data_IF_065711509370
#
_entry.id   IF_065711509370
#
_cell.length_a   1.000
_cell.length_b   1.000
_cell.length_c   1.000
_cell.angle_alpha   90.00
_cell.angle_beta   90.00
_cell.angle_gamma   90.00
#
_symmetry.space_group_name_H-M   'P 1'
#
loop_
_entity.id
_entity.type
_entity.pdbx_description
1 polymer ?
#
# COMPACT_ATOMS: atom_id res chain seq x y z
N UNK A 1 0.87 -14.68 2.95
CA UNK A 1 1.68 -14.37 2.45
C UNK A 1 1.38 -12.64 2.24
N UNK A 2 2.07 -11.84 2.03
CA UNK A 2 1.99 -10.26 1.85
C UNK A 2 2.50 -9.63 0.31
N UNK A 3 1.30 -9.28 -0.01
CA UNK A 3 0.97 -9.00 -1.27
C UNK A 3 1.15 -7.11 -1.49
N UNK A 4 2.18 -7.19 -2.44
CA UNK A 4 1.35 -5.83 -2.86
C UNK A 4 1.12 -5.31 -3.40
N UNK A 5 0.03 -4.35 -3.19
CA UNK A 5 -1.35 -3.82 -3.19
C UNK A 5 -1.48 -2.51 -4.32
N UNK A 6 -0.71 -1.81 -3.83
CA UNK A 6 -0.28 -0.61 -4.75
C UNK A 6 0.73 0.28 -4.05
N UNK A 7 0.53 1.55 -4.21
CA UNK A 7 1.26 2.85 -3.28
C UNK A 7 0.61 3.95 -3.17
N UNK A 8 1.39 4.95 -2.17
CA UNK A 8 0.82 6.14 -1.96
C UNK A 8 1.98 7.14 -1.86
N UNK A 9 1.82 8.34 -2.83
CA UNK A 9 2.96 9.23 -2.86
C UNK A 9 2.46 10.96 -2.13
N UNK A 10 1.47 10.93 -1.54
CA UNK A 10 1.10 12.51 -1.14
C UNK A 10 1.60 12.53 -0.07
N UNK A 11 2.66 12.80 0.04
CA UNK A 11 3.29 13.45 0.94
C UNK A 11 4.14 14.56 0.99
N UNK A 12 4.09 15.74 1.84
CA UNK A 12 4.95 16.81 1.60
C UNK A 12 6.88 16.44 1.37
N UNK A 13 7.52 17.73 1.03
CA UNK A 13 8.85 17.23 0.84
C UNK A 13 9.57 17.23 2.16
N UNK A 14 9.04 17.48 3.71
CA UNK A 14 9.84 17.34 4.45
C UNK A 14 9.23 15.83 5.42
N UNK A 15 8.10 15.64 5.22
CA UNK A 15 7.38 14.66 5.20
C UNK A 15 8.29 13.14 4.57
N UNK A 16 8.49 13.38 3.51
CA UNK A 16 8.81 12.27 2.52
C UNK A 16 10.65 12.33 3.20
N UNK A 17 11.29 13.19 3.60
CA UNK A 17 12.30 13.00 4.02
C UNK A 17 12.37 12.02 5.40
N UNK A 18 11.39 12.32 6.45
CA UNK A 18 11.28 11.55 7.46
C UNK A 18 10.97 10.00 7.40
N UNK A 19 9.87 10.21 6.34
CA UNK A 19 9.32 8.72 5.66
C UNK A 19 10.62 8.20 5.43
N UNK A 20 11.15 8.61 4.39
CA UNK A 20 12.55 7.98 4.12
C UNK A 20 13.66 7.37 5.45
N UNK A 21 13.77 8.60 6.20
CA UNK A 21 14.25 7.68 7.53
C UNK A 21 14.30 6.67 8.30
N UNK A 22 12.61 6.84 8.21
CA UNK A 22 11.56 5.55 8.88
C UNK A 22 11.97 4.50 8.32
N UNK A 23 11.67 4.21 6.72
CA UNK A 23 11.68 2.98 6.11
C UNK A 23 12.79 2.40 6.14
N UNK A 24 13.77 3.37 6.19
CA UNK A 24 15.35 2.72 6.00
C UNK A 24 15.86 2.50 7.23
N UNK A 25 15.23 2.77 8.47
CA UNK A 25 15.75 2.06 9.81
C UNK A 25 14.65 0.59 10.27
N UNK A 26 13.66 0.45 8.87
CA UNK A 26 12.96 -0.54 8.63
C UNK A 26 13.47 -1.79 8.09
N UNK A 27 14.56 -1.43 7.00
CA UNK A 27 14.66 -2.44 5.94
C UNK A 27 15.50 -3.88 6.42
N UNK A 28 14.60 -4.37 5.75
CA UNK A 28 14.55 -6.30 6.45
C UNK A 28 14.36 -7.22 5.28
N UNK A 29 14.77 -8.29 4.77
CA UNK A 29 14.27 -9.12 3.79
C UNK A 29 13.55 -9.78 4.78
N UNK A 30 12.49 -10.59 3.89
CA UNK A 30 11.71 -10.68 2.41
C UNK A 30 11.21 -9.99 1.69
N UNK A 31 11.11 -8.97 3.17
CA UNK A 31 9.50 -7.70 2.50
C UNK A 31 8.45 -8.57 1.72
N UNK A 32 8.09 -8.23 0.65
CA UNK A 32 7.16 -8.71 -0.19
C UNK A 32 7.06 -10.33 -0.19
N UNK A 33 6.15 -11.28 0.27
CA UNK A 33 6.12 -12.89 -0.13
C UNK A 33 5.14 -13.17 -0.92
N UNK A 34 4.36 -12.67 -1.62
CA UNK A 34 3.66 -12.59 -2.70
C UNK A 34 3.76 -11.98 -3.59
N UNK A 35 2.83 -11.39 -4.53
CA UNK A 35 3.12 -9.91 -5.44
C UNK A 35 3.76 -9.26 -5.09
N UNK A 36 5.36 -8.87 -5.65
CA UNK A 36 6.13 -7.14 -5.27
C UNK A 36 6.33 -6.67 -6.35
N UNK A 37 6.58 -5.22 -5.98
CA UNK A 37 6.87 -4.26 -6.94
C UNK A 37 7.90 -4.74 -7.86
N UNK A 38 7.51 -3.43 -8.90
CA UNK A 38 9.02 -4.30 -10.53
C UNK A 38 9.08 -5.17 -11.14
N UNK A 39 7.52 -5.59 -11.36
CA UNK A 39 6.99 -6.43 -12.51
C UNK A 39 7.21 -5.80 -14.20
N UNK A 40 7.17 -6.31 -14.95
CA UNK A 40 7.67 -5.82 -16.45
C UNK A 40 6.32 -4.83 -16.64
N UNK A 41 5.97 -4.02 -17.34
CA UNK A 41 5.30 -2.77 -17.72
C UNK A 41 5.60 -2.04 -18.53
N UNK A 42 4.37 -1.43 -19.67
CA UNK A 42 5.17 -0.83 -20.41
C UNK A 42 5.00 0.58 -20.25
N UNK A 43 5.38 1.13 -19.18
CA UNK A 43 5.18 2.49 -18.74
C UNK A 43 6.73 2.08 -17.12
N UNK A 44 6.97 0.95 -17.09
CA UNK A 44 8.47 0.72 -16.36
C UNK A 44 9.28 1.32 -16.98
N UNK A 45 10.25 2.76 -16.55
CA UNK A 45 11.11 2.98 -16.34
C UNK A 45 12.01 1.97 -15.78
N UNK A 46 13.42 2.18 -16.04
CA UNK A 46 14.57 1.43 -15.32
C UNK A 46 14.40 1.52 -13.26
N UNK A 47 13.99 3.10 -13.20
CA UNK A 47 13.67 3.05 -11.78
C UNK A 47 12.38 2.69 -11.14
N UNK A 48 11.39 2.37 -12.31
CA UNK A 48 9.94 2.02 -11.58
C UNK A 48 9.97 0.53 -11.13
N UNK A 49 10.95 -0.21 -10.82
CA UNK A 49 11.31 -1.14 -10.42
C UNK A 49 11.85 -1.67 -9.19
N UNK A 50 12.44 -0.21 -8.64
CA UNK A 50 13.61 -0.80 -7.46
C UNK A 50 12.27 -0.19 -5.96
N UNK A 51 12.60 -1.19 -5.33
CA UNK A 51 12.21 -1.27 -4.31
C UNK A 51 12.96 -1.88 -2.92
N UNK A 52 13.03 -1.48 -1.65
CA UNK A 52 13.73 -2.56 -0.60
C UNK A 52 12.64 -2.40 0.50
N UNK A 53 13.30 -3.86 0.88
CA UNK A 53 12.06 -4.75 1.73
C UNK A 53 12.70 -4.17 2.81
N UNK A 54 11.33 -3.75 4.09
CA UNK A 54 10.60 -3.23 5.12
C UNK A 54 10.12 -4.42 5.83
N UNK A 55 10.63 -4.33 7.18
CA UNK A 55 9.77 -4.79 8.68
C UNK A 55 8.55 -4.45 8.54
N UNK A 56 7.00 -5.32 8.04
CA UNK A 56 6.26 -4.62 8.05
C UNK A 56 5.53 -4.27 9.38
N UNK A 57 5.82 -3.34 9.93
CA UNK A 57 5.19 -2.39 11.20
C UNK A 57 4.57 -1.20 11.37
N UNK A 58 4.70 -0.52 10.29
CA UNK A 58 3.66 0.86 10.38
C UNK A 58 2.43 0.47 9.19
N UNK A 59 1.27 0.82 10.19
CA UNK A 59 -0.29 0.92 9.67
C UNK A 59 -0.36 2.31 9.31
N UNK A 60 -1.08 2.70 8.04
CA UNK A 60 -1.64 3.90 7.62
C UNK A 60 -3.26 3.51 7.28
N UNK A 61 -4.01 4.67 6.82
CA UNK A 61 -5.15 4.23 7.03
C UNK A 61 -5.13 4.96 5.28
N UNK A 62 -5.68 4.41 4.04
CA UNK A 62 -5.85 5.35 2.73
C UNK A 62 -7.24 5.21 2.47
N UNK A 63 -7.75 6.13 1.89
CA UNK A 63 -8.53 6.18 0.85
C UNK A 63 -8.50 6.17 -0.38
N UNK A 64 -9.44 4.99 -1.00
CA UNK A 64 -9.10 4.44 -2.77
C UNK A 64 -10.52 4.46 -3.27
N UNK A 65 -10.01 4.56 -4.97
CA UNK A 65 -11.23 4.66 -5.58
C UNK A 65 -11.82 3.18 -5.56
N UNK A 66 -11.34 2.19 -6.46
CA UNK A 66 -11.78 0.63 -6.55
C UNK A 66 -10.51 0.03 -6.27
N UNK A 67 -10.74 -1.17 -5.49
CA UNK A 67 -10.02 -2.41 -6.06
C UNK A 67 -10.31 -3.38 -7.00
N UNK A 68 -9.28 -4.19 -7.37
CA UNK A 68 -9.77 -5.06 -8.69
C UNK A 68 -8.08 -5.72 -8.72
N UNK A 69 -8.63 -7.18 -9.32
CA UNK A 69 -7.18 -7.79 -9.63
C UNK A 69 -6.30 -7.93 -8.34
N UNK A 70 -6.44 -7.78 -6.89
CA UNK A 70 -5.94 -7.36 -6.08
C UNK A 70 -4.54 -6.28 -5.69
N UNK A 71 -4.94 -5.42 -6.72
CA UNK A 71 -4.38 -3.88 -6.60
C UNK A 71 -5.55 -2.52 -6.32
N UNK A 72 -4.88 -1.59 -6.16
CA UNK A 72 -5.49 -0.51 -5.87
C UNK A 72 -5.50 0.48 -7.21
N UNK A 73 -6.66 0.91 -7.80
CA UNK A 73 -6.51 2.19 -9.08
C UNK A 73 -6.96 3.17 -8.61
N UNK A 74 -5.99 3.77 -9.70
CA UNK A 74 -5.90 5.90 -9.59
C UNK A 74 -5.13 6.18 -8.46
N UNK A 75 -4.41 5.00 -7.48
CA UNK A 75 -3.36 5.43 -6.63
C UNK A 75 -4.35 5.34 -5.12
N UNK A 76 -3.70 5.59 -4.35
CA UNK A 76 -4.35 5.67 -2.53
C UNK A 76 -3.90 7.20 -2.09
N UNK A 77 -4.93 7.80 -1.49
CA UNK A 77 -4.64 9.01 -0.83
C UNK A 77 -4.71 8.65 0.88
N UNK A 78 -3.27 9.19 1.46
CA UNK A 78 -3.08 8.67 2.91
C UNK A 78 -4.18 9.92 3.87
N UNK A 79 -5.04 9.55 4.50
CA UNK A 79 -5.92 9.45 5.69
C UNK A 79 -4.99 10.10 6.71
N UNK A 80 -4.27 9.53 7.35
CA UNK A 80 -3.75 9.22 8.74
C UNK A 80 -3.02 7.84 9.42
N UNK A 81 -2.20 7.92 10.67
CA UNK A 81 -0.96 7.29 10.66
C UNK A 81 -2.13 5.90 11.80
N UNK A 82 -2.01 4.30 12.12
CA UNK A 82 -2.76 3.65 12.29
C UNK A 82 -1.69 3.33 13.89
N UNK A 83 -1.03 3.83 14.40
CA UNK A 83 -0.21 3.41 15.69
C UNK A 83 -0.91 2.36 16.41
N UNK A 84 -2.39 2.47 16.45
CA UNK A 84 -3.35 1.46 17.44
C UNK A 84 -3.88 0.24 16.63
N UNK A 85 -3.43 0.67 15.48
CA UNK A 85 -3.48 -0.99 14.52
C UNK A 85 -2.11 -1.88 14.72
N UNK A 86 -2.23 -3.75 15.23
CA UNK A 86 -1.69 -4.31 14.57
C UNK A 86 -1.60 -4.54 13.38
N UNK A 87 -0.21 -4.63 12.45
CA UNK A 87 0.10 -4.80 11.01
C UNK A 87 -0.65 -5.89 10.72
N UNK A 88 -0.84 -7.31 11.40
CA UNK A 88 -1.58 -8.49 11.37
C UNK A 88 -3.02 -9.05 11.15
N UNK A 89 -3.67 -7.47 10.99
CA UNK A 89 -4.96 -6.99 11.30
C UNK A 89 -4.88 -6.38 9.54
N UNK A 90 -4.16 -5.73 9.19
CA UNK A 90 -4.09 -5.57 7.89
C UNK A 90 -4.73 -6.59 6.85
N UNK A 91 -5.63 -7.54 6.70
CA UNK A 91 -5.93 -8.38 5.71
C UNK A 91 -6.79 -8.25 4.50
N UNK A 92 -6.42 -8.92 3.09
CA UNK A 92 -7.51 -8.67 2.02
C UNK A 92 -8.82 -8.71 2.27
N UNK A 93 -9.50 -9.19 3.65
CA UNK A 93 -10.97 -9.16 3.39
C UNK A 93 -11.44 -7.68 3.54
N UNK A 94 -10.97 -6.86 3.92
CA UNK A 94 -10.77 -5.08 4.23
C UNK A 94 -11.37 -4.32 2.67
N UNK A 95 -10.84 -5.18 1.62
CA UNK A 95 -10.79 -4.58 0.70
C UNK A 95 -11.58 -5.48 -0.50
N UNK A 96 -11.38 -6.77 0.14
CA UNK A 96 -12.31 -8.30 -0.32
C UNK A 96 -14.29 -7.41 -0.67
N UNK A 97 -14.90 -7.40 -1.85
CA UNK A 97 -16.49 -6.71 -2.05
C UNK A 97 -16.83 -8.33 -0.66
N UNK A 98 -17.82 -6.90 0.90
CA UNK A 98 -18.68 -8.10 1.02
C UNK A 98 -19.56 -7.17 0.18
N UNK A 99 -20.62 -7.99 -0.29
CA UNK A 99 -21.45 -7.21 -1.07
C UNK A 99 -22.44 -6.96 -0.41
N UNK A 100 -22.29 -4.94 -0.67
CA UNK A 100 -22.97 -4.13 0.23
C UNK A 100 -24.02 -3.87 -1.10
N UNK A 101 -25.07 -4.00 -0.85
CA UNK A 101 -26.62 -3.84 -1.06
C UNK A 101 -26.39 -2.52 -2.17
N UNK A 102 -26.46 -2.61 -3.36
CA UNK A 102 -26.76 -1.62 -4.12
C UNK A 102 -27.67 -0.53 -3.39
N UNK A 103 -27.49 0.59 -2.83
CA UNK A 103 -28.54 1.55 -2.34
C UNK A 103 -29.26 1.68 -3.78
N UNK A 104 -30.38 1.37 -3.90
CA UNK A 104 -31.08 1.49 -4.76
C UNK A 104 -31.40 3.46 -4.28
N UNK A 105 -30.80 4.03 -4.83
CA UNK A 105 -30.97 5.03 -5.38
C UNK A 105 -32.98 5.55 -6.03
N UNK A 106 -33.58 5.72 -5.05
CA UNK A 106 -35.23 5.96 -5.64
C UNK A 106 -34.89 7.07 -6.62
#
# INVERSE_FOLDING_TARGET
MLHHVGFTSAFSRSERRELTNKSEALRKPPGFTGSAPGGPSRWSTDRSGEWEPVDPRVVLEVAYDHFTSGRFRHGTKFLRWRPDKDPNQCTMDQVQHREGKSLSLL
#
